data_IF_149974704777
#
_entry.id   IF_149974704777
#
_cell.length_a   1.000
_cell.length_b   1.000
_cell.length_c   1.000
_cell.angle_alpha   90.00
_cell.angle_beta   90.00
_cell.angle_gamma   90.00
#
_symmetry.space_group_name_H-M   'P 1'
#
loop_
_entity.id
_entity.type
_entity.pdbx_description
1 polymer ?
#
# COMPACT_ATOMS: atom_id res chain seq x y z
N UNK A 1 15.07 5.23 5.78
CA UNK A 1 14.21 5.37 5.12
C UNK A 1 12.98 5.81 6.83
N UNK A 2 12.19 6.72 6.25
CA UNK A 2 10.72 6.75 7.04
C UNK A 2 9.17 6.25 6.82
N UNK A 3 8.94 5.89 7.45
CA UNK A 3 7.94 4.89 7.83
C UNK A 3 7.31 5.30 8.70
N UNK A 4 5.27 5.65 7.90
CA UNK A 4 4.59 6.67 8.88
C UNK A 4 3.36 4.80 8.72
N UNK A 5 2.86 5.00 10.09
CA UNK A 5 1.96 3.67 10.74
C UNK A 5 1.09 4.39 11.50
N UNK A 6 -0.44 4.07 11.44
CA UNK A 6 -1.02 4.47 12.33
C UNK A 6 -1.49 3.16 13.44
N UNK A 7 -1.15 2.41 13.10
CA UNK A 7 -1.32 1.26 14.24
C UNK A 7 0.11 0.55 15.12
N UNK A 8 0.28 1.59 16.32
CA UNK A 8 2.05 1.27 17.39
C UNK A 8 1.85 -0.19 17.11
N UNK A 9 0.83 -1.40 16.85
CA UNK A 9 1.29 -2.36 17.21
C UNK A 9 2.09 -3.10 15.91
N UNK A 10 1.51 -2.47 14.89
CA UNK A 10 2.18 -2.57 13.67
C UNK A 10 3.70 -1.89 13.11
N UNK A 11 3.70 -0.71 13.77
CA UNK A 11 4.52 -0.01 13.85
C UNK A 11 5.97 -0.50 14.77
N UNK A 12 5.66 -1.29 15.93
CA UNK A 12 6.39 -1.73 16.61
C UNK A 12 7.23 -3.05 16.05
N UNK A 13 6.26 -3.27 15.42
CA UNK A 13 7.06 -4.85 14.22
C UNK A 13 7.71 -4.63 12.93
N UNK A 14 7.56 -3.20 12.48
CA UNK A 14 8.43 -2.35 11.46
C UNK A 14 9.57 -2.22 11.78
N UNK A 15 9.50 -1.81 13.31
CA UNK A 15 10.85 -0.72 13.78
C UNK A 15 11.73 -2.21 14.42
N UNK A 16 11.71 -3.50 14.54
CA UNK A 16 11.99 -4.43 15.18
C UNK A 16 12.50 -5.21 13.71
N UNK A 17 11.95 -5.31 12.48
CA UNK A 17 12.05 -5.24 11.31
C UNK A 17 13.59 -4.89 10.40
N UNK A 18 13.01 -3.85 10.66
CA UNK A 18 14.11 -2.45 10.02
C UNK A 18 14.61 -1.60 10.72
N UNK A 19 15.47 -2.03 11.78
CA UNK A 19 16.14 -0.99 13.00
C UNK A 19 16.63 0.08 12.41
N UNK A 20 17.07 0.42 10.97
CA UNK A 20 17.30 1.35 11.03
C UNK A 20 16.56 2.81 10.35
N UNK A 21 15.39 1.90 10.39
CA UNK A 21 14.57 3.11 9.37
C UNK A 21 14.20 4.03 10.68
N UNK A 22 13.56 5.35 10.46
CA UNK A 22 12.31 5.95 11.06
C UNK A 22 11.22 5.70 11.24
N UNK A 23 10.42 5.12 12.17
CA UNK A 23 9.52 4.72 12.60
C UNK A 23 7.99 5.70 12.94
N UNK A 24 7.11 6.41 12.65
CA UNK A 24 6.38 7.52 12.84
C UNK A 24 5.06 6.90 13.00
N UNK A 25 4.51 6.78 14.36
CA UNK A 25 3.28 6.44 14.82
C UNK A 25 2.26 7.50 14.65
N UNK A 26 1.41 7.59 13.83
CA UNK A 26 0.59 8.74 13.71
C UNK A 26 -0.30 8.10 12.16
N UNK A 27 -0.96 9.62 11.90
CA UNK A 27 -1.95 9.18 10.35
C UNK A 27 -0.95 10.10 9.46
N UNK A 28 -1.11 9.18 8.37
CA UNK A 28 0.21 9.00 7.20
C UNK A 28 -0.55 10.30 6.25
N UNK A 29 -1.70 10.79 6.20
CA UNK A 29 -1.96 11.63 5.50
C UNK A 29 -1.67 12.97 6.00
N UNK A 30 -1.70 13.40 7.12
CA UNK A 30 -1.47 14.42 7.71
C UNK A 30 0.03 14.67 7.88
N UNK A 31 0.97 13.39 8.12
CA UNK A 31 2.47 13.01 7.87
C UNK A 31 2.71 13.77 6.23
N UNK A 32 1.97 13.64 6.02
CA UNK A 32 2.11 13.67 4.44
C UNK A 32 1.82 15.14 4.01
N UNK A 33 1.00 15.95 4.77
CA UNK A 33 0.86 17.29 3.95
C UNK A 33 1.79 18.09 4.84
N UNK A 34 2.25 17.95 5.79
CA UNK A 34 3.51 18.57 6.65
C UNK A 34 4.73 18.49 5.85
N UNK A 35 5.14 16.77 5.74
CA UNK A 35 6.31 16.87 5.33
C UNK A 35 6.81 16.57 3.37
N UNK A 36 5.79 16.16 2.64
CA UNK A 36 5.98 16.16 1.31
C UNK A 36 7.13 16.61 0.46
N UNK A 37 7.64 17.61 0.71
CA UNK A 37 8.98 18.30 0.61
C UNK A 37 10.02 18.05 0.77
N UNK A 38 10.41 17.12 1.88
CA UNK A 38 11.21 16.88 2.83
C UNK A 38 12.03 15.49 1.96
N UNK A 39 11.08 15.10 1.30
CA UNK A 39 11.13 13.12 0.22
C UNK A 39 11.61 13.91 -0.48
N UNK A 40 12.58 12.81 -1.51
CA UNK A 40 12.95 12.86 -2.79
C UNK A 40 11.98 11.26 -3.41
N UNK A 41 11.57 10.39 -2.64
CA UNK A 41 10.54 9.31 -2.89
C UNK A 41 9.74 9.67 -2.34
N UNK A 42 8.83 9.46 -2.48
CA UNK A 42 7.30 9.14 -1.72
C UNK A 42 6.20 7.64 -2.06
N UNK A 43 6.25 6.97 -1.10
CA UNK A 43 5.13 5.62 -1.46
C UNK A 43 4.11 5.70 -0.48
N UNK A 44 2.80 5.97 -0.76
CA UNK A 44 1.55 5.82 -0.56
C UNK A 44 0.71 4.69 -0.86
N UNK A 45 0.19 3.70 -0.08
CA UNK A 45 -0.69 2.70 -0.08
C UNK A 45 -1.89 3.02 0.69
N UNK A 46 -3.31 4.17 0.41
CA UNK A 46 -4.40 4.68 1.24
C UNK A 46 -5.16 2.90 1.35
N UNK A 47 -6.26 3.10 2.36
CA UNK A 47 -7.06 2.07 2.57
C UNK A 47 -7.68 1.69 1.19
N UNK A 48 -7.60 0.33 1.38
CA UNK A 48 -7.92 -0.13 0.03
C UNK A 48 -9.91 -0.97 0.33
N UNK A 49 -10.00 -1.17 1.68
CA UNK A 49 -11.24 -1.82 1.95
C UNK A 49 -12.84 -1.21 1.28
N UNK A 50 -13.06 -0.25 0.29
CA UNK A 50 -14.01 0.98 0.76
C UNK A 50 -14.07 0.62 -1.50
N UNK A 51 -12.75 0.34 -1.75
CA UNK A 51 -12.77 0.07 -3.52
C UNK A 51 -12.61 -1.83 -4.16
N UNK A 52 -12.22 -2.42 -3.04
CA UNK A 52 -12.05 -3.69 -3.68
C UNK A 52 -12.76 -4.53 -4.31
N UNK A 53 -12.78 -5.06 -5.26
CA UNK A 53 -13.99 -5.84 -5.82
C UNK A 53 -14.34 -7.11 -4.47
N UNK A 54 -13.54 -7.67 -4.41
CA UNK A 54 -13.88 -8.43 -3.31
C UNK A 54 -14.95 -8.03 -1.95
N UNK A 55 -14.73 -6.77 -1.83
CA UNK A 55 -15.59 -6.48 -1.19
C UNK A 55 -16.84 -6.37 -1.35
N UNK A 56 -16.94 -5.55 -3.15
CA UNK A 56 -18.15 -5.61 -3.37
C UNK A 56 -18.50 -7.08 -4.03
N UNK A 57 -18.22 -7.72 -4.84
CA UNK A 57 -18.83 -8.86 -5.63
C UNK A 57 -19.40 -9.92 -4.46
N UNK A 58 -18.30 -10.01 -3.62
CA UNK A 58 -18.79 -11.13 -2.48
C UNK A 58 -19.41 -10.97 -1.30
N UNK A 59 -18.77 -9.69 -0.99
CA UNK A 59 -19.85 -9.38 0.35
C UNK A 59 -20.87 -8.36 0.45
N UNK A 60 -20.99 -7.24 -0.50
CA UNK A 60 -21.84 -6.91 -0.48
C UNK A 60 -23.11 -7.54 -2.03
N UNK A 61 -22.87 -7.77 -2.94
CA UNK A 61 -23.63 -8.36 -3.87
C UNK A 61 -23.91 -10.18 -3.33
N UNK A 62 -23.09 -10.74 -3.21
CA UNK A 62 -22.78 -12.45 -2.91
C UNK A 62 -23.81 -12.31 -1.36
N UNK A 63 -23.36 -11.20 0.19
CA UNK A 63 -23.37 -11.61 1.38
C UNK A 63 -24.21 -10.71 2.13
N UNK A 64 -24.84 -10.38 0.96
CA UNK A 64 -25.50 -8.60 1.96
C UNK A 64 -25.35 -7.68 2.42
N UNK A 65 -23.43 -7.81 2.46
CA UNK A 65 -22.88 -6.59 3.42
C UNK A 65 -23.42 -5.10 3.30
N UNK A 66 -23.97 -4.33 4.30
CA UNK A 66 -23.59 -2.73 3.81
C UNK A 66 -22.86 -2.03 3.10
N UNK A 67 -23.16 -1.34 1.61
CA UNK A 67 -22.38 -0.79 0.66
C UNK A 67 -21.51 0.22 1.89
N UNK A 68 -20.43 0.75 1.26
CA UNK A 68 -19.71 1.72 1.91
C UNK A 68 -19.50 2.50 1.03
N UNK A 69 -19.14 3.69 1.33
CA UNK A 69 -18.64 4.87 0.07
C UNK A 69 -17.27 4.82 -0.03
N UNK A 70 -16.80 4.93 -1.72
CA UNK A 70 -15.39 4.30 -1.46
C UNK A 70 -14.65 5.98 -0.57
N UNK A 71 -13.75 5.17 -0.37
CA UNK A 71 -12.55 6.72 0.63
C UNK A 71 -12.05 7.14 -0.51
N UNK A 72 -12.37 8.58 -0.79
CA UNK A 72 -11.48 9.85 -1.38
C UNK A 72 -10.31 10.05 -1.45
N UNK A 73 -10.11 9.50 0.24
CA UNK A 73 -8.65 9.50 0.16
C UNK A 73 -7.46 9.26 -0.77
N UNK A 74 -7.44 8.30 -1.47
CA UNK A 74 -6.87 7.49 -2.50
C UNK A 74 -6.87 8.79 -3.54
N UNK A 75 -7.56 9.73 -3.68
CA UNK A 75 -8.13 10.36 -5.04
C UNK A 75 -7.19 11.66 -4.95
N UNK A 76 -7.38 12.32 -3.33
CA UNK A 76 -7.14 13.77 -2.44
C UNK A 76 -5.76 13.15 -2.49
N UNK A 77 -4.71 12.03 -2.02
CA UNK A 77 -3.65 12.13 -2.56
C UNK A 77 -2.89 12.25 -3.56
N UNK A 78 -3.51 11.37 -4.99
CA UNK A 78 -2.59 11.45 -6.11
C UNK A 78 -2.63 12.76 -6.36
N UNK A 79 -3.80 13.84 -6.16
CA UNK A 79 -4.44 15.18 -6.79
C UNK A 79 -2.97 15.82 -5.92
N UNK A 80 -2.52 15.49 -4.71
CA UNK A 80 -1.63 16.49 -3.78
C UNK A 80 -0.60 15.83 -4.52
N UNK A 81 -0.24 14.98 -4.59
CA UNK A 81 1.08 14.84 -5.60
C UNK A 81 1.29 15.05 -6.62
N UNK A 82 0.56 14.54 -7.07
CA UNK A 82 0.64 15.67 -8.28
C UNK A 82 0.95 16.85 -8.76
N UNK A 83 0.62 17.47 -8.12
CA UNK A 83 0.55 19.30 -8.13
C UNK A 83 1.65 19.84 -7.10
N UNK A 84 1.93 18.82 -6.06
CA UNK A 84 3.00 19.47 -4.83
C UNK A 84 4.33 18.72 -4.33
N UNK A 85 4.29 17.53 -5.16
CA UNK A 85 5.56 16.93 -4.87
C UNK A 85 6.36 16.97 -6.16
N UNK A 86 7.77 17.41 -5.38
CA UNK A 86 9.13 17.87 -6.33
C UNK A 86 9.82 17.00 -6.57
N UNK A 87 9.77 15.72 -5.61
CA UNK A 87 10.23 14.68 -6.06
C UNK A 87 9.63 13.35 -6.87
N UNK A 88 10.60 11.94 -6.62
CA UNK A 88 9.63 11.04 -7.44
C UNK A 88 8.30 10.63 -6.41
N UNK A 89 7.15 10.12 -7.22
CA UNK A 89 5.99 9.81 -5.85
C UNK A 89 5.37 8.15 -6.70
N UNK A 90 4.57 7.44 -6.01
CA UNK A 90 4.20 6.55 -6.28
C UNK A 90 2.82 6.50 -4.95
N UNK A 91 1.46 6.17 -5.69
CA UNK A 91 0.78 6.06 -5.07
C UNK A 91 -0.09 4.19 -5.46
N UNK A 92 -0.19 3.48 -4.24
CA UNK A 92 -0.85 1.75 -4.69
C UNK A 92 -2.26 1.90 -4.05
N UNK A 93 -2.70 1.41 -5.00
CA UNK A 93 -4.07 0.64 -4.82
C UNK A 93 -4.50 -0.54 -5.13
N UNK A 94 -5.63 -1.42 -4.93
CA UNK A 94 -5.92 -2.48 -5.74
C UNK A 94 -7.10 -1.60 -6.47
N UNK A 95 -7.33 -2.88 -7.46
CA UNK A 95 -8.45 -2.66 -8.55
C UNK A 95 -9.30 -2.63 -8.05
N UNK A 96 -10.01 -1.10 -8.28
CA UNK A 96 -12.08 -0.65 -7.78
C UNK A 96 -12.45 -1.64 -8.71
N UNK A 97 -14.25 -1.83 -7.67
CA UNK A 97 -15.52 -2.70 -8.47
C UNK A 97 -15.93 -1.30 -9.32
N UNK A 98 -14.96 -0.21 -9.76
CA UNK A 98 -15.92 0.72 -10.30
C UNK A 98 -14.15 1.24 -11.25
N UNK A 99 -14.61 2.23 -12.18
CA UNK A 99 -13.17 2.85 -13.22
C UNK A 99 -12.73 3.78 -12.42
N UNK A 100 -11.40 3.38 -12.31
CA UNK A 100 -11.13 5.24 -11.76
C UNK A 100 -11.25 6.21 -12.03
N UNK A 101 -11.53 7.30 -10.74
CA UNK A 101 -11.27 8.62 -11.19
C UNK A 101 -10.37 8.89 -11.94
N UNK A 102 -9.30 8.98 -11.60
CA UNK A 102 -7.79 8.90 -12.19
C UNK A 102 -7.23 8.09 -12.56
N UNK A 103 -7.13 8.05 -14.23
CA UNK A 103 -6.26 6.69 -14.73
C UNK A 103 -4.88 6.44 -14.45
N UNK A 104 -4.71 5.51 -14.12
CA UNK A 104 -3.56 4.66 -13.61
C UNK A 104 -2.35 4.80 -14.55
N UNK A 105 -1.12 5.30 -14.19
CA UNK A 105 -0.10 5.50 -14.60
C UNK A 105 0.39 3.98 -15.30
N UNK A 106 0.00 2.78 -14.60
CA UNK A 106 0.35 1.43 -14.93
C UNK A 106 -0.42 0.00 -13.95
N UNK A 107 -0.41 -0.83 -14.16
CA UNK A 107 -0.72 -1.81 -13.34
C UNK A 107 0.01 -3.03 -13.56
N UNK A 108 0.00 -3.45 -12.18
CA UNK A 108 1.05 -4.64 -12.22
C UNK A 108 0.14 -6.01 -11.19
N UNK A 109 0.52 -6.98 -10.73
CA UNK A 109 -0.18 -8.13 -10.26
C UNK A 109 -1.55 -7.87 -10.29
N UNK A 110 -2.14 -7.37 -8.98
CA UNK A 110 -3.20 -6.98 -8.45
C UNK A 110 -3.76 -5.71 -8.59
N UNK A 111 -2.77 -4.74 -8.60
CA UNK A 111 -2.56 -3.30 -8.40
C UNK A 111 -2.94 -2.44 -9.12
N UNK A 112 -3.22 -1.08 -8.97
CA UNK A 112 -3.18 0.14 -9.54
C UNK A 112 -2.05 0.66 -9.09
N UNK A 113 -1.16 1.27 -10.07
CA UNK A 113 0.07 2.43 -10.13
C UNK A 113 -0.60 3.90 -10.35
N UNK A 114 -0.44 5.18 -9.51
CA UNK A 114 -0.61 6.32 -10.09
C UNK A 114 0.87 6.96 -9.52
N UNK A 115 1.86 6.82 -10.76
CA UNK A 115 3.17 8.21 -10.49
C UNK A 115 3.51 8.65 -11.71
N UNK A 116 4.26 9.84 -11.06
CA UNK A 116 5.02 10.82 -12.25
C UNK A 116 6.46 9.96 -12.84
N UNK A 117 6.56 8.65 -12.84
CA UNK A 117 7.49 8.08 -13.57
C UNK A 117 7.15 7.22 -13.92
N UNK A 118 7.61 6.03 -14.98
CA UNK A 118 7.35 5.14 -15.44
C UNK A 118 8.50 4.11 -15.02
N UNK A 119 7.47 3.05 -15.49
CA UNK A 119 7.96 1.54 -14.82
C UNK A 119 7.84 0.69 -15.87
N UNK A 120 8.94 0.37 -16.55
CA UNK A 120 8.80 -0.83 -17.45
C UNK A 120 8.14 -2.26 -17.28
N UNK A 121 6.99 -2.57 -17.90
CA UNK A 121 6.22 -3.62 -17.69
C UNK A 121 7.11 -4.99 -17.19
N UNK A 122 7.37 -5.82 -16.02
CA UNK A 122 7.90 -6.58 -15.95
C UNK A 122 6.14 -8.23 -15.11
N UNK A 123 6.79 -9.27 -15.39
CA UNK A 123 6.20 -10.31 -15.26
C UNK A 123 6.37 -10.57 -13.52
N UNK A 124 6.01 -11.01 -12.63
CA UNK A 124 6.22 -11.20 -11.43
C UNK A 124 5.54 -12.92 -11.40
N UNK A 125 5.85 -13.51 -10.85
CA UNK A 125 5.32 -15.15 -10.71
C UNK A 125 4.23 -14.38 -9.87
N UNK A 126 3.15 -15.27 -10.26
CA UNK A 126 1.70 -14.59 -9.23
C UNK A 126 1.79 -14.91 -8.26
N UNK A 127 2.17 -14.02 -7.28
CA UNK A 127 1.86 -14.26 -5.29
C UNK A 127 0.65 -15.21 -5.67
N UNK A 128 0.54 -16.13 -5.30
CA UNK A 128 -0.93 -16.62 -4.70
C UNK A 128 -0.84 -16.70 -3.75
N UNK A 129 -1.82 -15.77 -3.96
CA UNK A 129 -2.51 -14.70 -2.71
C UNK A 129 -3.29 -16.01 -1.66
N UNK A 130 -3.67 -17.09 -2.58
CA UNK A 130 -3.61 -18.36 -1.24
C UNK A 130 -3.08 -18.89 -0.53
N UNK A 131 -1.73 -18.98 -1.05
CA UNK A 131 -0.32 -19.63 -0.57
C UNK A 131 0.25 -18.54 0.20
N UNK A 132 0.37 -16.99 0.16
CA UNK A 132 0.62 -15.66 1.41
C UNK A 132 -0.24 -15.97 2.10
N UNK A 133 -0.89 -17.04 2.99
CA UNK A 133 -1.89 -16.99 3.89
C UNK A 133 -1.21 -17.58 5.03
N UNK A 134 0.48 -17.85 4.43
CA UNK A 134 0.75 -18.64 5.75
C UNK A 134 2.33 -17.51 6.22
N UNK A 135 1.99 -17.08 7.80
CA UNK A 135 3.05 -16.16 8.17
C UNK A 135 4.62 -16.71 7.71
N UNK A 136 4.77 -17.98 7.94
CA UNK A 136 5.87 -18.49 7.60
C UNK A 136 6.44 -18.27 5.89
N UNK A 137 5.76 -17.54 5.17
CA UNK A 137 5.89 -17.36 3.86
C UNK A 137 6.71 -15.97 4.25
N UNK A 138 6.88 -14.85 4.97
CA UNK A 138 7.39 -14.43 5.22
C UNK A 138 8.58 -13.95 5.89
N UNK A 139 9.65 -13.11 5.66
CA UNK A 139 10.91 -12.49 6.09
C UNK A 139 10.70 -11.63 7.02
N UNK A 140 11.22 -12.68 8.82
CA UNK A 140 10.34 -11.91 9.56
C UNK A 140 9.25 -12.19 10.23
N UNK A 141 9.00 -13.84 10.12
CA UNK A 141 7.55 -14.13 10.08
C UNK A 141 7.65 -14.78 11.55
N UNK A 142 8.63 -14.85 12.36
CA UNK A 142 9.01 -15.02 13.68
C UNK A 142 8.33 -13.87 14.51
N UNK A 143 9.27 -12.71 14.26
CA UNK A 143 8.58 -11.37 14.79
C UNK A 143 7.02 -10.97 14.56
N UNK A 144 6.70 -11.49 13.25
CA UNK A 144 5.51 -11.31 12.99
C UNK A 144 4.07 -11.97 13.92
N UNK A 145 4.91 -13.28 14.00
CA UNK A 145 3.76 -14.10 15.39
C UNK A 145 3.72 -14.25 15.91
N UNK A 146 4.96 -13.77 16.83
CA UNK A 146 5.19 -13.12 18.40
C UNK A 146 4.29 -12.04 18.79
N UNK A 147 4.07 -11.11 17.59
CA UNK A 147 3.87 -9.93 17.53
C UNK A 147 2.38 -9.67 18.30
N UNK A 148 1.72 -8.39 18.70
CA UNK A 148 -0.06 -8.28 18.76
C UNK A 148 -0.51 -8.07 18.34
N UNK A 149 -0.11 -8.08 16.75
CA UNK A 149 -1.18 -7.56 15.61
C UNK A 149 -2.23 -7.67 15.68
N UNK A 150 -3.44 -7.14 15.76
CA UNK A 150 -4.93 -7.81 16.01
C UNK A 150 -5.37 -8.69 15.07
N UNK A 151 -4.96 -8.22 13.87
CA UNK A 151 -5.44 -9.30 12.76
C UNK A 151 -4.23 -9.54 11.52
N UNK A 152 -3.08 -10.19 11.61
CA UNK A 152 -2.28 -10.53 11.26
C UNK A 152 -1.96 -10.81 9.83
N UNK A 153 -3.21 -11.75 9.68
CA UNK A 153 -3.42 -11.95 8.39
C UNK A 153 -3.85 -11.33 7.23
N UNK A 154 -4.01 -9.97 7.89
CA UNK A 154 -4.78 -8.99 7.08
C UNK A 154 -3.57 -8.08 6.75
N UNK A 155 -2.90 -7.67 7.68
CA UNK A 155 -1.76 -7.08 7.46
C UNK A 155 -0.85 -7.49 6.29
N UNK A 156 -0.59 -8.67 6.82
CA UNK A 156 0.18 -9.51 5.44
C UNK A 156 -0.23 -9.62 4.11
N UNK A 157 -1.54 -9.12 3.93
CA UNK A 157 -2.51 -9.50 2.86
C UNK A 157 -2.47 -7.89 2.03
N UNK A 158 -2.01 -6.67 2.98
CA UNK A 158 -1.69 -5.49 2.20
C UNK A 158 -0.09 -5.47 1.81
N UNK A 159 0.60 -6.06 2.86
CA UNK A 159 1.99 -5.72 1.98
C UNK A 159 1.91 -6.05 0.58
N UNK A 160 2.42 -4.93 -0.35
CA UNK A 160 3.43 -5.10 -1.67
C UNK A 160 4.32 -6.65 -1.78
N UNK A 161 4.39 -6.84 -2.74
CA UNK A 161 5.30 -7.85 -2.81
C UNK A 161 6.83 -7.26 -3.04
N UNK A 162 7.63 -7.75 -1.94
CA UNK A 162 8.93 -6.93 -2.09
C UNK A 162 9.64 -6.75 -3.62
N UNK A 163 9.69 -7.83 -4.31
CA UNK A 163 9.95 -7.63 -5.83
C UNK A 163 9.89 -6.47 -6.53
N UNK A 164 7.97 -6.64 -6.27
CA UNK A 164 7.01 -5.21 -7.22
C UNK A 164 7.97 -3.93 -6.29
N UNK A 165 8.04 -3.94 -5.30
CA UNK A 165 8.16 -2.92 -4.53
C UNK A 165 9.54 -2.45 -4.89
N UNK A 166 10.69 -3.26 -5.08
CA UNK A 166 12.29 -2.95 -5.51
C UNK A 166 11.85 -2.66 -6.73
N UNK A 167 11.37 -3.13 -7.70
CA UNK A 167 11.07 -2.86 -9.27
C UNK A 167 10.94 -1.78 -9.01
N UNK A 168 10.06 -1.11 -8.59
CA UNK A 168 8.89 0.17 -8.98
C UNK A 168 10.24 1.31 -8.12
N UNK A 169 10.84 1.08 -6.88
CA UNK A 169 11.85 2.25 -6.21
C UNK A 169 12.87 2.08 -7.33
N UNK A 170 13.32 1.21 -8.31
CA UNK A 170 14.58 1.10 -9.14
C UNK A 170 14.44 1.74 -10.08
N UNK A 171 13.01 1.83 -10.71
CA UNK A 171 12.28 2.71 -11.76
C UNK A 171 12.37 4.10 -11.10
N UNK A 172 12.14 4.55 -10.31
CA UNK A 172 11.77 5.82 -10.05
C UNK A 172 13.69 6.67 -9.21
N UNK A 173 14.43 5.32 -9.32
CA UNK A 173 15.67 5.65 -8.96
C UNK A 173 16.77 5.99 -10.38
N UNK A 174 16.38 5.86 -11.26
CA UNK A 174 16.90 6.08 -12.86
C UNK A 174 16.45 7.21 -13.40
#
# INVERSE_FOLDING_TARGET
MTAVEYSPEIAKVYAQLYPQDTVVVGDAVAYLEAHYAEFDFIWTSPPCPSHGQYRHNVGVIGKGFAPIMPDMTLYAQIVFLQHYAKGKWVVENVKPYYEPLVKPTFEMQRHLFWSNFEVAPRKFDKADIRHKNKISDFDGHEIVAASKIPNKRQALRNCVDAELGLHILTAAMA
#
